data_IF_878613345616
#
_entry.id   IF_878613345616
#
_cell.length_a   1.000
_cell.length_b   1.000
_cell.length_c   1.000
_cell.angle_alpha   90.00
_cell.angle_beta   90.00
_cell.angle_gamma   90.00
#
_symmetry.space_group_name_H-M   'P 1'
#
loop_
_entity.id
_entity.type
_entity.pdbx_description
1 polymer ?
#
# COMPACT_ATOMS: atom_id res chain seq x y z
N UNK A 1 -7.02 -12.73 -2.40
CA UNK A 1 -5.53 -12.01 -2.49
C UNK A 1 -5.20 -13.43 -3.61
N UNK A 2 -4.55 -13.33 -4.43
CA UNK A 2 -3.46 -13.89 -4.76
C UNK A 2 -2.41 -14.90 -4.09
N UNK A 3 -1.82 -16.12 -5.02
CA UNK A 3 -0.69 -16.62 -4.47
C UNK A 3 0.58 -15.49 -4.26
N UNK A 4 0.98 -14.82 -5.25
CA UNK A 4 1.97 -13.93 -5.45
C UNK A 4 1.66 -12.65 -4.08
N UNK A 5 0.65 -12.38 -3.93
CA UNK A 5 0.05 -11.00 -3.12
C UNK A 5 0.59 -11.62 -1.56
N UNK A 6 0.22 -13.15 -1.68
CA UNK A 6 -0.01 -13.92 -0.13
C UNK A 6 1.94 -13.54 0.18
N UNK A 7 2.50 -14.15 -0.82
CA UNK A 7 3.81 -14.38 -0.87
C UNK A 7 4.49 -13.33 -0.55
N UNK A 8 4.48 -12.51 -1.31
CA UNK A 8 4.89 -10.99 -1.25
C UNK A 8 4.73 -10.27 0.26
N UNK A 9 3.15 -10.24 0.78
CA UNK A 9 2.95 -9.70 2.16
C UNK A 9 4.01 -9.91 2.90
N UNK A 10 3.78 -11.69 3.39
CA UNK A 10 4.73 -12.71 4.28
C UNK A 10 5.91 -12.14 4.56
N UNK A 11 6.30 -12.37 2.89
CA UNK A 11 7.73 -11.52 2.53
C UNK A 11 8.19 -9.85 3.16
N UNK A 12 7.49 -9.43 3.32
CA UNK A 12 7.57 -7.66 3.30
C UNK A 12 7.78 -7.91 5.16
N UNK A 13 6.43 -8.13 5.71
CA UNK A 13 5.96 -8.13 6.97
C UNK A 13 6.50 -9.06 8.15
N UNK A 14 6.76 -10.15 7.64
CA UNK A 14 6.83 -11.54 8.28
C UNK A 14 6.28 -12.24 9.03
N UNK A 15 4.95 -11.36 8.27
CA UNK A 15 3.68 -12.39 9.21
C UNK A 15 3.25 -13.80 8.51
N UNK A 16 2.61 -14.52 8.93
CA UNK A 16 2.40 -15.30 7.95
C UNK A 16 1.23 -15.20 7.31
N UNK A 17 0.73 -16.29 6.03
CA UNK A 17 -0.21 -15.72 5.18
C UNK A 17 -1.46 -15.78 5.54
N UNK A 18 -2.64 -14.85 5.10
CA UNK A 18 -3.66 -14.69 5.49
C UNK A 18 -3.46 -13.78 7.10
N UNK A 19 -2.61 -13.27 7.41
CA UNK A 19 -2.33 -12.61 8.62
C UNK A 19 -2.53 -11.12 8.81
N UNK A 20 -3.67 -10.27 9.01
CA UNK A 20 -3.28 -8.77 9.10
C UNK A 20 -3.09 -8.31 10.46
N UNK A 21 -2.55 -6.97 10.42
CA UNK A 21 -2.76 -6.34 11.79
C UNK A 21 -3.86 -5.04 11.57
N UNK A 22 -4.93 -5.37 13.10
CA UNK A 22 -6.10 -4.33 12.92
C UNK A 22 -5.81 -3.07 14.17
N UNK A 23 -5.27 -1.80 13.57
CA UNK A 23 -4.95 -0.67 14.81
C UNK A 23 -6.13 0.51 14.20
N UNK A 24 -6.40 0.64 15.41
CA UNK A 24 -7.33 1.89 15.34
C UNK A 24 -8.43 1.80 14.37
N UNK A 25 -9.20 0.06 14.62
CA UNK A 25 -10.28 -0.25 13.46
C UNK A 25 -9.76 -0.18 12.05
N UNK A 26 -8.46 -0.02 11.24
CA UNK A 26 -8.25 0.00 10.06
C UNK A 26 -7.19 -1.26 10.25
N UNK A 27 -7.43 -2.33 9.11
CA UNK A 27 -6.70 -3.08 8.77
C UNK A 27 -5.13 -2.73 7.92
N UNK A 28 -3.74 -3.49 8.02
CA UNK A 28 -2.95 -3.19 7.81
C UNK A 28 -2.31 -4.35 7.37
N UNK A 29 -1.62 -4.52 6.28
CA UNK A 29 -1.18 -6.03 6.22
C UNK A 29 0.59 -6.50 7.05
N UNK A 30 0.80 -5.55 7.76
CA UNK A 30 1.78 -6.08 8.89
C UNK A 30 2.31 -5.06 9.98
N UNK A 31 2.79 -5.23 10.96
CA UNK A 31 2.94 -4.24 11.74
C UNK A 31 4.97 -4.57 12.49
N UNK A 32 5.57 -4.13 12.61
CA UNK A 32 6.88 -4.07 13.24
C UNK A 32 6.93 -3.01 14.79
N UNK A 33 6.62 -3.99 15.86
CA UNK A 33 6.64 -3.37 17.41
C UNK A 33 7.92 -2.28 17.58
N UNK A 34 8.98 -2.94 17.09
CA UNK A 34 10.53 -2.13 17.88
C UNK A 34 10.47 -0.71 17.28
N UNK A 35 9.85 -0.55 15.90
CA UNK A 35 9.49 0.51 14.98
C UNK A 35 8.26 1.35 15.17
N UNK A 36 6.98 1.50 15.47
CA UNK A 36 6.20 0.98 16.26
C UNK A 36 5.32 1.47 14.35
N UNK A 37 5.91 0.46 13.09
CA UNK A 37 6.23 0.42 11.88
C UNK A 37 4.77 -0.09 11.75
N UNK A 38 3.76 0.71 11.23
CA UNK A 38 2.36 -0.07 9.97
C UNK A 38 2.91 -0.23 8.63
N UNK A 39 2.18 -1.54 7.91
CA UNK A 39 3.01 -1.62 6.39
C UNK A 39 1.91 -2.22 6.00
N UNK A 40 1.95 -1.42 4.60
CA UNK A 40 0.88 -2.53 3.56
C UNK A 40 1.66 -2.57 2.32
N UNK A 41 1.21 -3.95 1.62
CA UNK A 41 2.23 -4.53 0.83
C UNK A 41 1.14 -4.76 -0.66
N UNK A 42 1.45 -4.24 -1.90
CA UNK A 42 1.00 -4.39 -3.35
C UNK A 42 1.67 -4.86 -4.12
N UNK A 43 1.29 -6.32 -4.25
CA UNK A 43 1.88 -7.17 -5.20
C UNK A 43 1.33 -7.63 -6.73
N UNK A 44 1.86 -7.32 -7.99
CA UNK A 44 1.41 -7.40 -9.62
C UNK A 44 0.55 -6.36 -9.48
N UNK A 45 0.65 -4.49 -9.16
CA UNK A 45 -0.05 -3.96 -9.49
C UNK A 45 -0.05 -2.93 -10.99
N UNK A 46 1.25 -3.34 -11.37
CA UNK A 46 1.61 -3.08 -12.92
C UNK A 46 0.78 -3.57 -13.98
N UNK A 47 -0.30 -4.58 -13.62
CA UNK A 47 -0.96 -5.09 -14.52
C UNK A 47 -2.33 -3.98 -14.64
N UNK A 48 -2.50 -3.05 -13.94
CA UNK A 48 -3.48 -2.20 -14.39
C UNK A 48 -2.83 -0.82 -14.16
N UNK A 49 -2.04 -0.82 -15.26
CA UNK A 49 -1.36 0.28 -15.65
C UNK A 49 -0.85 0.53 -17.11
N UNK A 50 -0.90 1.33 -18.12
CA UNK A 50 -0.50 1.25 -19.40
C UNK A 50 1.21 1.30 -19.22
N UNK A 51 2.24 0.13 -19.90
CA UNK A 51 3.62 -0.06 -19.39
C UNK A 51 4.27 1.22 -20.23
N UNK A 52 3.58 1.94 -21.36
CA UNK A 52 4.54 2.66 -21.88
C UNK A 52 4.23 4.75 -21.34
N UNK A 53 2.95 4.57 -20.96
CA UNK A 53 2.70 6.20 -20.22
C UNK A 53 2.48 6.08 -18.75
N UNK A 54 2.28 5.05 -17.88
CA UNK A 54 2.60 5.10 -16.41
C UNK A 54 1.39 5.38 -15.79
N UNK A 55 0.42 5.27 -16.83
CA UNK A 55 -1.14 6.01 -16.41
C UNK A 55 -2.33 4.51 -16.11
N UNK A 56 -2.64 5.11 -15.62
CA UNK A 56 -4.34 3.62 -15.08
C UNK A 56 -5.03 3.41 -16.26
N UNK A 57 -4.82 2.04 -16.99
CA UNK A 57 -5.84 1.50 -17.43
C UNK A 57 -7.43 2.12 -17.04
N UNK A 58 -7.89 2.56 -18.32
CA UNK A 58 -9.23 2.48 -18.20
C UNK A 58 -10.24 1.99 -17.46
N UNK A 59 -9.82 1.18 -17.61
CA UNK A 59 -10.77 -0.09 -16.44
C UNK A 59 -10.72 0.01 -15.08
N UNK A 60 -9.15 0.14 -14.32
CA UNK A 60 -9.08 0.08 -13.65
C UNK A 60 -9.57 1.88 -12.92
N UNK A 61 -9.40 2.85 -13.08
CA UNK A 61 -9.88 4.13 -12.91
C UNK A 61 -11.45 4.39 -13.06
N UNK A 62 -12.16 3.77 -13.85
CA UNK A 62 -13.68 3.49 -14.17
C UNK A 62 -13.97 2.54 -13.24
N UNK A 63 -13.18 1.34 -13.11
CA UNK A 63 -13.82 0.42 -12.02
C UNK A 63 -13.50 1.09 -10.41
N UNK A 64 -12.91 1.86 -10.36
CA UNK A 64 -13.26 2.82 -9.22
C UNK A 64 -11.74 2.00 -7.88
N UNK A 65 -10.96 0.83 -8.76
CA UNK A 65 -9.61 0.55 -8.25
C UNK A 65 -8.23 1.62 -7.53
N UNK A 66 -8.45 2.74 -8.58
CA UNK A 66 -7.63 3.77 -7.94
C UNK A 66 -8.03 4.61 -6.77
N UNK A 67 -9.67 4.90 -6.74
CA UNK A 67 -10.42 5.15 -5.62
C UNK A 67 -10.15 4.68 -4.27
N UNK A 68 -10.37 3.16 -4.35
CA UNK A 68 -9.93 2.18 -3.41
C UNK A 68 -8.66 2.36 -2.72
N UNK A 69 -8.25 2.33 -3.63
CA UNK A 69 -6.21 2.64 -3.35
C UNK A 69 -6.66 4.24 -2.33
N UNK A 70 -6.97 4.79 -2.89
CA UNK A 70 -6.30 6.37 -2.22
C UNK A 70 -7.43 6.68 -0.99
N UNK A 71 -8.47 5.77 -0.90
CA UNK A 71 -9.35 5.63 0.28
C UNK A 71 -8.59 4.58 1.53
N UNK A 72 -7.70 3.71 0.81
CA UNK A 72 -7.39 3.05 2.22
C UNK A 72 -6.16 3.82 2.44
N UNK A 73 -5.17 4.10 1.65
CA UNK A 73 -3.70 4.54 2.59
C UNK A 73 -4.38 5.92 2.39
N UNK A 74 -5.50 6.80 2.49
CA UNK A 74 -6.26 7.96 3.35
C UNK A 74 -6.36 7.89 4.68
N UNK A 75 -7.28 6.42 4.78
CA UNK A 75 -7.72 5.91 6.31
C UNK A 75 -6.40 5.51 7.14
N UNK A 76 -5.49 4.82 6.53
CA UNK A 76 -4.76 4.34 7.02
C UNK A 76 -4.14 5.59 7.22
N UNK A 77 -3.06 6.03 6.62
CA UNK A 77 -2.09 7.62 6.74
C UNK A 77 -3.29 8.41 8.10
N UNK A 78 -4.16 8.87 7.97
CA UNK A 78 -5.32 9.26 9.38
C UNK A 78 -4.63 8.65 10.56
N UNK A 79 -5.06 7.13 11.27
CA UNK A 79 -5.09 6.89 11.74
C UNK A 79 -3.65 6.52 12.63
N UNK A 80 -2.59 6.48 11.72
CA UNK A 80 -0.84 6.23 11.55
C UNK A 80 -0.84 7.72 12.60
N UNK A 81 -1.03 8.61 11.82
CA UNK A 81 -1.00 9.82 12.10
C UNK A 81 -1.45 10.49 13.19
N UNK A 82 -2.75 10.33 14.18
CA UNK A 82 -3.32 10.31 15.37
C UNK A 82 -2.87 9.61 16.16
N UNK A 83 -1.68 8.40 16.35
CA UNK A 83 -1.18 7.98 17.58
C UNK A 83 0.16 7.85 17.17
N UNK A 84 0.73 8.78 17.54
CA UNK A 84 2.04 8.66 17.59
C UNK A 84 2.53 7.95 18.60
N UNK A 85 4.17 7.52 18.35
CA UNK A 85 4.86 7.57 17.59
C UNK A 85 5.06 6.78 15.97
N UNK A 86 3.85 6.14 15.60
CA UNK A 86 3.22 4.95 14.68
C UNK A 86 3.89 5.76 13.65
N UNK A 87 4.61 4.74 12.42
CA UNK A 87 4.64 5.13 11.02
C UNK A 87 3.77 4.00 10.51
N UNK A 88 4.19 4.64 8.93
CA UNK A 88 3.33 3.84 8.04
C UNK A 88 4.09 3.77 6.47
N UNK A 89 4.49 2.01 6.11
CA UNK A 89 5.14 2.68 4.94
C UNK A 89 4.74 1.69 4.22
N UNK A 90 4.12 1.77 2.88
CA UNK A 90 3.66 1.55 1.87
C UNK A 90 4.65 0.53 1.20
N UNK A 91 4.44 -0.68 0.50
CA UNK A 91 5.75 -1.87 0.10
C UNK A 91 4.99 -1.98 -1.34
N UNK A 92 5.70 -1.33 -2.66
CA UNK A 92 5.32 -2.06 -4.04
C UNK A 92 6.30 -2.95 -4.78
N UNK A 93 5.62 -4.13 -5.31
CA UNK A 93 6.27 -5.07 -5.56
C UNK A 93 7.14 -4.73 -7.26
N UNK A 94 6.46 -3.35 -7.41
CA UNK A 94 6.63 -3.14 -9.46
C UNK A 94 6.62 -1.51 -9.09
N UNK A 95 7.65 -1.09 -10.58
CA UNK A 95 8.29 0.15 -10.01
C UNK A 95 7.18 1.37 -10.60
N UNK A 96 6.07 1.10 -12.11
CA UNK A 96 4.63 1.59 -11.91
C UNK A 96 4.14 1.83 -11.27
N UNK A 97 3.25 1.01 -10.42
CA UNK A 97 2.32 1.11 -9.52
C UNK A 97 2.95 1.96 -8.17
N UNK A 98 4.30 1.86 -8.07
CA UNK A 98 5.12 2.48 -7.25
C UNK A 98 5.29 4.01 -7.17
N UNK A 99 5.31 4.35 -8.45
CA UNK A 99 5.85 6.13 -8.86
C UNK A 99 4.40 6.55 -8.83
N UNK A 100 3.10 5.82 -9.52
CA UNK A 100 2.12 6.54 -9.62
C UNK A 100 1.70 6.99 -8.25
N UNK A 101 1.56 5.85 -7.38
CA UNK A 101 0.87 6.29 -6.18
C UNK A 101 1.67 6.78 -5.18
N UNK A 102 2.98 6.90 -5.28
CA UNK A 102 3.79 7.60 -4.31
C UNK A 102 3.83 9.07 -5.14
N UNK A 103 3.99 9.75 -5.95
CA UNK A 103 2.93 10.78 -6.66
C UNK A 103 1.99 11.25 -6.22
N UNK A 104 0.34 10.29 -6.33
CA UNK A 104 -0.53 10.64 -5.79
C UNK A 104 -0.44 10.93 -4.29
N UNK A 105 0.06 9.73 -3.34
CA UNK A 105 0.33 10.02 -1.67
C UNK A 105 0.89 11.25 -1.36
N UNK A 106 1.75 12.04 -2.35
CA UNK A 106 2.46 12.94 -2.23
C UNK A 106 1.35 14.46 -2.58
N UNK A 107 0.91 14.25 -3.55
CA UNK A 107 0.31 15.02 -3.65
C UNK A 107 -1.34 15.48 -2.89
N UNK A 108 -1.86 14.13 -2.21
CA UNK A 108 -2.92 14.44 -1.02
C UNK A 108 -2.18 14.36 0.24
N UNK A 109 -0.72 14.63 0.12
CA UNK A 109 -0.38 15.13 1.52
C UNK A 109 -0.63 13.68 2.83
N UNK A 110 -0.28 13.06 2.03
CA UNK A 110 -0.50 11.54 3.27
C UNK A 110 0.29 11.08 4.07
N UNK A 111 1.49 11.40 4.01
CA UNK A 111 2.88 11.43 4.49
C UNK A 111 3.17 10.14 4.71
N UNK A 112 3.17 9.17 3.53
CA UNK A 112 3.18 7.74 3.68
C UNK A 112 4.61 7.58 2.66
N UNK A 113 5.34 6.94 3.66
CA UNK A 113 6.74 6.18 3.12
C UNK A 113 6.32 5.18 2.14
N UNK A 114 6.51 5.68 0.62
CA UNK A 114 6.16 4.35 -0.23
C UNK A 114 7.49 4.08 -0.98
N UNK A 115 7.77 3.13 -1.10
CA UNK A 115 8.87 2.00 -0.72
C UNK A 115 8.49 0.85 -2.08
N UNK A 116 9.64 1.05 -3.25
CA UNK A 116 9.87 0.03 -3.97
C UNK A 116 10.64 -1.39 -3.68
N UNK A 117 9.95 -2.47 -3.38
CA UNK A 117 10.51 -3.71 -3.09
C UNK A 117 10.18 -4.61 -3.46
N UNK A 118 11.19 -5.08 -4.98
CA UNK A 118 10.39 -6.65 -5.55
C UNK A 118 10.62 -7.69 -4.98
#
# INVERSE_FOLDING_TARGET
MSEVARDYQARITGFAPFTEWSFAGIDFDGFRSSECMLQEAKARYDQFFDPEDGEPRLFFSLGGGERKIMRQASAQARATRANPPSQLNWYFMEPIAHEYFARLFLLDGLGIRTLLQP
#
